data_IF_028682558684
#
_entry.id   IF_028682558684
#
_cell.length_a   1.000
_cell.length_b   1.000
_cell.length_c   1.000
_cell.angle_alpha   90.00
_cell.angle_beta   90.00
_cell.angle_gamma   90.00
#
_symmetry.space_group_name_H-M   'P 1'
#
loop_
_entity.id
_entity.type
_entity.pdbx_description
1 polymer ?
#
# COMPACT_ATOMS: atom_id res chain seq x y z
N UNK A 1 -2.46 3.78 -12.14
CA UNK A 1 -3.88 3.24 -11.15
C UNK A 1 -3.37 3.96 -9.46
N UNK A 2 -2.41 3.20 -8.87
CA UNK A 2 -2.00 3.25 -7.45
C UNK A 2 -3.01 2.44 -6.60
N UNK A 3 -3.67 1.33 -6.93
CA UNK A 3 -4.42 0.83 -5.98
C UNK A 3 -3.97 -0.47 -5.96
N UNK A 4 -3.71 -0.69 -4.77
CA UNK A 4 -3.27 -2.26 -4.31
C UNK A 4 -3.72 -2.48 -3.16
N UNK A 5 -3.82 -4.15 -2.91
CA UNK A 5 -4.65 -5.05 -1.82
C UNK A 5 -2.97 -5.88 -1.51
N UNK A 6 -2.88 -5.41 -0.25
CA UNK A 6 -1.78 -6.18 0.47
C UNK A 6 -2.50 -7.02 1.20
N UNK A 7 -1.88 -8.09 1.03
CA UNK A 7 -1.73 -9.41 2.16
C UNK A 7 -1.24 -9.37 2.45
N UNK A 8 -0.88 -9.79 3.83
CA UNK A 8 0.59 -9.95 4.96
C UNK A 8 -0.24 -11.20 6.22
N UNK A 9 0.11 -12.29 5.34
CA UNK A 9 -0.24 -13.53 6.07
C UNK A 9 0.14 -14.19 7.72
N UNK A 10 1.80 -13.63 7.77
CA UNK A 10 2.07 -13.88 8.61
C UNK A 10 1.23 -12.70 10.11
N UNK A 11 1.10 -11.42 9.81
CA UNK A 11 0.72 -10.58 10.86
C UNK A 11 -1.38 -10.51 10.45
N UNK A 12 -1.62 -11.93 9.64
CA UNK A 12 -3.30 -12.23 9.70
C UNK A 12 -3.63 -11.01 9.24
N UNK A 13 -3.07 -10.19 8.69
CA UNK A 13 -3.73 -8.71 7.75
C UNK A 13 -3.56 -8.29 6.76
N UNK A 14 -5.12 -7.80 5.95
CA UNK A 14 -5.27 -7.02 4.90
C UNK A 14 -5.32 -5.61 4.61
N UNK A 15 -4.57 -5.06 4.14
CA UNK A 15 -4.32 -3.73 4.01
C UNK A 15 -4.90 -3.26 2.07
N UNK A 16 -5.93 -2.35 2.58
CA UNK A 16 -6.00 -1.64 1.16
C UNK A 16 -6.17 -0.42 0.63
N UNK A 17 -4.98 -0.19 -0.09
CA UNK A 17 -5.14 1.30 -0.76
C UNK A 17 -5.25 1.72 -1.71
N UNK A 18 -6.28 2.53 -1.97
CA UNK A 18 -6.86 3.24 -3.06
C UNK A 18 -6.69 4.76 -3.13
N UNK A 19 -6.42 4.53 -4.81
CA UNK A 19 -5.95 5.97 -4.98
C UNK A 19 -6.59 6.57 -6.45
N UNK A 20 -6.76 7.94 -6.52
CA UNK A 20 -7.20 8.69 -7.37
C UNK A 20 -6.09 9.27 -8.54
N UNK A 21 -5.13 8.75 -8.00
CA UNK A 21 -4.03 9.29 -9.45
C UNK A 21 -3.96 8.44 -10.46
N UNK A 22 -5.11 8.31 -11.15
CA UNK A 22 -4.97 7.49 -12.52
C UNK A 22 -3.90 8.49 -13.52
N UNK A 23 -3.23 7.22 -14.12
CA UNK A 23 -2.28 7.66 -15.14
C UNK A 23 -0.91 8.37 -14.90
N UNK A 24 -0.67 8.76 -13.22
CA UNK A 24 0.29 9.28 -12.80
C UNK A 24 1.41 8.71 -12.41
N UNK A 25 2.48 9.22 -13.25
CA UNK A 25 3.89 8.11 -12.78
C UNK A 25 4.36 7.69 -11.33
N UNK A 26 3.91 8.26 -10.71
CA UNK A 26 3.88 8.40 -8.85
C UNK A 26 3.20 7.28 -8.11
N UNK A 27 2.03 7.35 -8.98
CA UNK A 27 0.95 6.57 -7.97
C UNK A 27 1.10 5.19 -7.34
N UNK A 28 1.74 4.35 -8.53
CA UNK A 28 2.93 3.07 -8.16
C UNK A 28 3.65 2.90 -6.91
N UNK A 29 4.59 3.70 -7.07
CA UNK A 29 5.42 4.14 -5.67
C UNK A 29 4.94 4.79 -4.59
N UNK A 30 4.25 5.42 -4.82
CA UNK A 30 3.01 6.27 -3.51
C UNK A 30 2.78 5.06 -2.79
N UNK A 31 2.11 4.17 -3.34
CA UNK A 31 0.90 2.69 -2.52
C UNK A 31 1.93 2.10 -1.96
N UNK A 32 3.17 1.91 -2.60
CA UNK A 32 4.12 1.15 -1.87
C UNK A 32 4.87 1.19 -1.10
N UNK A 33 5.35 2.79 -0.98
CA UNK A 33 5.64 3.70 0.25
C UNK A 33 4.71 3.78 1.45
N UNK A 34 3.69 3.97 1.26
CA UNK A 34 2.31 3.35 2.54
C UNK A 34 2.62 2.14 2.95
N UNK A 35 2.86 1.11 2.56
CA UNK A 35 3.27 -0.35 3.04
C UNK A 35 4.59 -0.39 3.61
N UNK A 36 5.69 0.37 3.24
CA UNK A 36 6.78 -0.03 3.54
C UNK A 36 7.37 1.13 4.70
N UNK A 37 6.47 2.13 4.40
CA UNK A 37 6.83 3.39 5.70
C UNK A 37 5.82 3.87 6.90
N UNK A 38 4.68 3.23 6.37
CA UNK A 38 3.34 3.30 7.53
C UNK A 38 3.02 2.36 7.68
N UNK A 39 2.70 1.48 7.08
CA UNK A 39 1.96 0.42 7.11
C UNK A 39 2.61 -0.85 8.07
N UNK A 40 3.69 -1.42 7.23
CA UNK A 40 4.75 -2.54 8.21
C UNK A 40 4.96 -1.60 9.33
N UNK A 41 5.56 -0.59 9.30
CA UNK A 41 5.98 -0.07 10.80
C UNK A 41 4.86 0.03 12.26
N UNK A 42 4.11 0.00 11.64
CA UNK A 42 2.67 0.34 12.45
C UNK A 42 2.03 -1.42 12.93
N UNK A 43 2.78 -2.31 12.32
CA UNK A 43 2.01 -3.55 12.50
C UNK A 43 2.90 -4.50 13.14
N UNK A 44 4.21 -3.76 13.54
CA UNK A 44 5.64 -4.70 14.65
C UNK A 44 5.25 -4.59 15.88
#
# INVERSE_FOLDING_TARGET
>A
GGNYVFVLPEQRVVAVVTSQAFNRNFAHPQSRRILTEFLLPALR
#
